data_IF_406442543645
#
_entry.id   IF_406442543645
#
_cell.length_a   1.000
_cell.length_b   1.000
_cell.length_c   1.000
_cell.angle_alpha   90.00
_cell.angle_beta   90.00
_cell.angle_gamma   90.00
#
_symmetry.space_group_name_H-M   'P 1'
#
loop_
_entity.id
_entity.type
_entity.pdbx_description
1 polymer ?
#
# COMPACT_ATOMS: atom_id res chain seq x y z
N UNK A 1 -21.53 22.10 -18.93
CA UNK A 1 -20.75 21.22 -19.28
C UNK A 1 -19.70 20.66 -18.82
N UNK A 2 -18.92 19.41 -18.39
CA UNK A 2 -17.69 19.36 -17.53
C UNK A 2 -16.60 19.19 -18.58
N UNK A 3 -15.94 19.71 -19.21
CA UNK A 3 -15.14 19.00 -20.14
C UNK A 3 -14.16 18.08 -19.42
N UNK A 4 -14.26 16.99 -20.54
CA UNK A 4 -13.29 15.67 -20.43
C UNK A 4 -11.54 16.11 -20.98
N UNK A 5 -11.16 16.58 -19.89
CA UNK A 5 -9.83 16.44 -19.80
C UNK A 5 -8.55 14.79 -19.44
N UNK A 6 -8.38 14.80 -20.78
CA UNK A 6 -8.07 13.22 -20.91
C UNK A 6 -6.57 13.44 -19.62
N UNK A 7 -6.42 12.57 -18.89
CA UNK A 7 -5.45 12.45 -17.34
C UNK A 7 -4.30 11.34 -18.36
N UNK A 8 -3.38 11.09 -17.32
CA UNK A 8 -2.41 9.95 -17.87
C UNK A 8 -1.72 9.79 -19.06
N UNK A 9 -1.43 8.58 -19.17
CA UNK A 9 -0.52 7.89 -20.58
C UNK A 9 -0.72 6.58 -20.40
N UNK A 10 -0.60 6.15 -22.04
CA UNK A 10 -0.67 4.41 -21.86
C UNK A 10 0.29 4.63 -23.21
N UNK A 11 1.26 3.50 -23.04
CA UNK A 11 2.20 2.64 -23.89
C UNK A 11 1.56 1.35 -23.64
N UNK A 12 2.55 0.76 -24.68
CA UNK A 12 2.05 -0.66 -24.62
C UNK A 12 1.98 -1.41 -23.72
N UNK A 13 3.06 -1.42 -22.38
CA UNK A 13 3.17 -2.30 -20.97
C UNK A 13 3.21 -1.08 -20.24
N UNK A 14 3.13 0.04 -20.49
CA UNK A 14 3.12 1.02 -19.28
C UNK A 14 2.34 1.70 -19.41
N UNK A 15 1.94 2.33 -18.33
CA UNK A 15 0.69 3.40 -18.04
C UNK A 15 1.02 4.23 -16.75
N UNK A 16 1.12 5.89 -16.96
CA UNK A 16 0.92 6.36 -16.23
C UNK A 16 -0.39 7.20 -15.82
N UNK A 17 -0.61 7.87 -14.28
CA UNK A 17 -1.54 8.57 -13.97
C UNK A 17 -1.19 9.20 -12.42
N UNK A 18 -1.41 10.26 -12.35
CA UNK A 18 -1.70 11.50 -11.31
C UNK A 18 -2.43 11.17 -10.33
N UNK A 19 -2.97 9.90 -10.45
CA UNK A 19 -3.94 9.28 -9.31
C UNK A 19 -2.84 8.40 -8.42
N UNK A 20 -2.53 9.21 -7.25
CA UNK A 20 -1.73 8.66 -5.91
C UNK A 20 -3.11 7.41 -5.02
N UNK A 21 -2.07 6.97 -4.85
CA UNK A 21 -2.43 5.71 -3.77
C UNK A 21 -3.41 4.72 -4.75
N UNK A 22 -3.02 4.87 -6.05
CA UNK A 22 -4.20 4.05 -6.69
C UNK A 22 -4.00 2.41 -6.36
N UNK A 23 -2.76 1.78 -5.86
CA UNK A 23 -2.54 0.47 -5.08
C UNK A 23 -3.36 0.09 -4.11
N UNK A 24 -3.62 0.86 -3.01
CA UNK A 24 -4.16 0.86 -1.64
C UNK A 24 -5.61 0.92 -2.15
N UNK A 25 -6.29 1.14 -3.06
CA UNK A 25 -7.46 0.29 -3.76
C UNK A 25 -6.88 -1.41 -4.16
N UNK A 26 -7.65 -2.26 -3.07
CA UNK A 26 -7.31 -3.58 -2.83
C UNK A 26 -7.58 -4.29 -4.15
N UNK A 27 -9.15 -3.75 -4.52
CA UNK A 27 -9.92 -4.11 -5.64
C UNK A 27 -9.01 -3.77 -7.01
N UNK A 28 -8.60 -3.18 -7.55
CA UNK A 28 -8.03 -2.30 -8.29
C UNK A 28 -6.72 -3.55 -8.31
N UNK A 29 -5.80 -3.62 -7.24
CA UNK A 29 -4.18 -3.98 -7.25
C UNK A 29 -4.63 -5.31 -7.37
N UNK A 30 -5.79 -5.98 -6.98
CA UNK A 30 -5.77 -7.64 -7.03
C UNK A 30 -6.36 -7.61 -8.50
N UNK A 31 -7.52 -7.23 -9.32
CA UNK A 31 -7.42 -6.86 -10.17
C UNK A 31 -5.96 -6.87 -11.47
N UNK A 32 -5.75 -6.30 -11.38
CA UNK A 32 -4.08 -5.58 -12.31
C UNK A 32 -3.69 -6.71 -12.02
N UNK A 33 -3.08 -7.07 -10.77
CA UNK A 33 -2.21 -8.40 -11.01
C UNK A 33 -2.60 -9.63 -11.05
N UNK A 34 -3.79 -9.90 -11.33
CA UNK A 34 -4.43 -11.10 -12.01
C UNK A 34 -4.64 -11.06 -13.73
N UNK A 35 -4.30 -9.67 -13.87
CA UNK A 35 -4.39 -9.46 -15.16
C UNK A 35 -2.91 -9.85 -15.46
N UNK A 36 -1.81 -9.97 -15.24
CA UNK A 36 -0.58 -9.43 -15.57
C UNK A 36 -0.20 -11.27 -15.08
N UNK A 37 -0.91 -11.52 -14.63
CA UNK A 37 -0.74 -13.31 -13.77
C UNK A 37 -1.60 -14.10 -15.11
N UNK A 38 -2.28 -13.67 -15.36
CA UNK A 38 -2.73 -14.46 -16.33
C UNK A 38 -2.62 -14.43 -18.20
N UNK A 39 -1.57 -13.48 -18.11
CA UNK A 39 -0.80 -13.32 -19.41
C UNK A 39 0.59 -14.21 -19.18
N UNK A 40 0.83 -14.55 -18.00
CA UNK A 40 2.26 -15.06 -17.70
C UNK A 40 1.54 -16.84 -17.81
N UNK A 41 0.45 -17.14 -17.67
CA UNK A 41 -0.39 -18.32 -17.47
C UNK A 41 -0.31 -19.05 -16.04
N UNK A 42 -0.74 -18.12 -15.11
CA UNK A 42 -0.11 -17.95 -13.52
C UNK A 42 -1.74 -17.89 -13.21
N UNK A 43 -1.98 -19.04 -12.18
CA UNK A 43 -3.10 -18.77 -11.33
C UNK A 43 -3.95 -17.35 -10.76
N UNK A 44 -4.95 -17.02 -10.86
CA UNK A 44 -5.53 -15.53 -10.11
C UNK A 44 -5.26 -15.90 -8.38
N UNK A 45 -5.01 -14.27 -8.19
CA UNK A 45 -4.51 -14.83 -6.44
C UNK A 45 -5.92 -13.52 -6.15
N UNK A 46 -6.06 -14.11 -4.75
CA UNK A 46 -6.83 -13.05 -3.58
C UNK A 46 -5.64 -12.02 -2.89
N UNK A 47 -5.55 -10.72 -3.40
CA UNK A 47 -4.88 -9.65 -2.10
C UNK A 47 -5.59 -9.80 -1.00
N UNK A 48 -4.48 -10.09 0.25
CA UNK A 48 -4.96 -9.96 1.45
C UNK A 48 -5.31 -8.05 1.25
N UNK A 49 -6.30 -7.96 1.76
CA UNK A 49 -6.40 -6.74 2.78
C UNK A 49 -5.89 -6.28 4.20
N UNK A 50 -4.80 -5.07 4.14
CA UNK A 50 -4.44 -4.99 4.96
C UNK A 50 -4.79 -2.97 5.85
N UNK A 51 -4.41 -2.40 7.04
CA UNK A 51 -4.66 -1.39 7.01
C UNK A 51 -3.53 -0.78 7.50
N UNK A 52 -2.77 0.34 7.02
CA UNK A 52 -1.75 1.20 7.74
C UNK A 52 -1.50 1.09 9.10
N UNK A 53 -2.82 1.47 9.47
CA UNK A 53 -2.93 1.55 11.22
C UNK A 53 -3.03 0.83 11.64
N UNK A 54 -3.47 -0.95 11.28
CA UNK A 54 -3.59 -1.89 11.94
C UNK A 54 -2.22 -2.06 11.84
N UNK A 55 -0.98 -1.99 10.97
CA UNK A 55 0.32 -2.21 10.90
C UNK A 55 1.19 -1.78 11.21
N UNK A 56 0.95 -0.19 11.91
CA UNK A 56 1.51 0.40 12.87
C UNK A 56 0.97 0.20 14.06
N UNK A 57 0.28 0.11 14.50
CA UNK A 57 -0.27 -0.60 15.95
C UNK A 57 0.65 -1.99 16.22
N UNK A 58 -0.08 -2.80 15.05
CA UNK A 58 1.45 -3.50 15.47
C UNK A 58 2.51 -3.95 15.43
N UNK A 59 3.60 -3.12 14.86
CA UNK A 59 4.35 -2.40 14.96
C UNK A 59 4.75 -1.89 16.56
N UNK A 60 4.22 -0.99 16.77
CA UNK A 60 4.63 -0.22 17.95
C UNK A 60 4.22 -1.12 19.15
N UNK A 61 3.18 -2.48 19.42
CA UNK A 61 3.32 -3.62 20.29
C UNK A 61 4.53 -4.36 20.29
N UNK A 62 4.87 -4.60 19.06
CA UNK A 62 6.16 -5.39 18.75
C UNK A 62 7.48 -4.65 19.54
N UNK A 63 7.66 -2.90 19.16
CA UNK A 63 8.57 -2.24 19.80
C UNK A 63 8.36 -2.41 21.36
N UNK A 64 6.95 -2.16 22.05
CA UNK A 64 7.09 -1.85 23.41
C UNK A 64 7.02 -3.21 23.70
N UNK A 65 6.86 -4.15 23.50
CA UNK A 65 7.38 -5.70 23.84
C UNK A 65 8.74 -6.16 24.09
N UNK A 66 9.57 -5.45 23.35
CA UNK A 66 11.17 -5.72 23.19
C UNK A 66 11.64 -4.87 23.28
N UNK A 67 11.59 -3.73 23.58
CA UNK A 67 12.55 -2.00 24.77
C UNK A 67 11.82 -1.55 25.86
N UNK A 68 12.71 -1.67 26.73
CA UNK A 68 11.89 -0.33 27.94
C UNK A 68 12.23 0.73 26.76
N UNK A 69 10.59 0.90 27.14
CA UNK A 69 10.39 2.54 26.26
C UNK A 69 10.81 3.62 27.57
N UNK A 70 10.57 3.49 29.00
CA UNK A 70 10.97 4.23 29.84
C UNK A 70 12.24 4.47 30.19
N UNK A 71 13.54 3.87 29.98
CA UNK A 71 14.14 3.98 29.93
C UNK A 71 14.92 4.77 28.83
N UNK A 72 14.43 4.62 27.62
CA UNK A 72 14.14 5.29 26.44
C UNK A 72 14.20 6.44 26.22
N UNK A 73 13.01 7.02 26.67
CA UNK A 73 12.21 8.56 26.65
C UNK A 73 12.74 9.18 28.00
N UNK A 74 13.59 8.74 29.06
CA UNK A 74 14.95 9.34 29.90
C UNK A 74 15.98 9.82 29.04
N UNK A 75 16.58 8.65 28.24
CA UNK A 75 17.36 9.11 27.49
C UNK A 75 17.25 10.10 26.35
N UNK A 76 16.14 10.39 25.29
CA UNK A 76 15.75 11.02 25.17
C UNK A 76 15.31 12.58 25.64
N UNK A 77 15.28 12.92 26.76
CA UNK A 77 14.86 14.19 27.37
C UNK A 77 13.69 14.37 26.93
N UNK A 78 12.86 13.03 26.61
CA UNK A 78 11.38 13.21 26.52
C UNK A 78 10.77 12.96 27.76
N UNK A 79 10.45 13.59 28.96
CA UNK A 79 9.55 13.29 29.95
C UNK A 79 8.32 13.69 29.55
#
# INVERSE_FOLDING_TARGET
TKAFEPEGVVGERVFGTYLHGIFHNFEFTEQFLNMLRLEKGLEPITVQKWSIEEEIERFAKIVERNLDLGLLMKLLDLE
#
